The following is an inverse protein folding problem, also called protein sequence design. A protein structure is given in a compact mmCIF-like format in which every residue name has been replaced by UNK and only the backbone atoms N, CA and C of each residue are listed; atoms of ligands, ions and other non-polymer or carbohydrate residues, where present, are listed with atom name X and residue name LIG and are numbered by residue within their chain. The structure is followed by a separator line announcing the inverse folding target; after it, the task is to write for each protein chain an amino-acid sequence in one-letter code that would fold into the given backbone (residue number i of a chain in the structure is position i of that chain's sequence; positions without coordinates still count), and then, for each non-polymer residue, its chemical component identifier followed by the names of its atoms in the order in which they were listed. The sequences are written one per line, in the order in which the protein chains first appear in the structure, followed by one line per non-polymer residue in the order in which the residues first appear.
data_IF_912821655374
#
_entry.id   IF_912821655374
#
_cell.length_a   1.000
_cell.length_b   1.000
_cell.length_c   1.000
_cell.angle_alpha   90.00
_cell.angle_beta   90.00
_cell.angle_gamma   90.00
#
_symmetry.space_group_name_H-M   'P 1'
#
loop_
_entity.id
_entity.type
_entity.pdbx_description
1 polymer ?
#
# COMPACT_ATOMS: atom_id res chain seq x y z
N UNK A 1 17.07 53.51 3.64
CA UNK A 1 16.80 54.83 3.25
C UNK A 1 17.08 55.98 1.94
N UNK A 2 16.09 56.46 1.37
CA UNK A 2 16.26 57.33 -0.30
C UNK A 2 17.89 58.78 -0.03
N UNK A 3 17.56 59.08 1.22
CA UNK A 3 18.45 60.20 1.52
C UNK A 3 17.86 61.32 1.68
N UNK A 4 16.57 61.88 1.20
CA UNK A 4 15.78 62.89 1.15
C UNK A 4 15.31 63.35 1.97
N UNK A 5 14.88 62.16 3.04
CA UNK A 5 14.20 63.00 4.55
C UNK A 5 15.03 62.13 5.89
N UNK A 6 16.38 62.57 6.44
CA UNK A 6 16.95 62.65 7.51
C UNK A 6 16.25 63.47 9.02
N UNK A 7 16.87 62.47 10.03
CA UNK A 7 16.75 62.88 11.16
C UNK A 7 17.31 63.56 11.44
N UNK A 8 17.85 64.79 12.33
CA UNK A 8 18.30 65.64 12.96
C UNK A 8 18.29 65.92 14.19
N UNK A 9 19.21 66.04 14.82
CA UNK A 9 19.58 65.78 16.51
C UNK A 9 19.31 66.93 17.14
N UNK A 10 18.27 67.86 17.14
CA UNK A 10 17.17 68.43 17.86
C UNK A 10 16.35 68.43 18.74
N UNK A 11 15.74 66.50 18.03
CA UNK A 11 15.48 66.22 19.11
C UNK A 11 15.65 64.94 19.39
N UNK A 12 15.84 64.49 20.65
CA UNK A 12 16.08 63.19 21.21
C UNK A 12 14.95 61.76 20.66
N UNK A 13 13.50 62.89 20.89
CA UNK A 13 12.67 61.77 20.87
C UNK A 13 12.67 61.10 19.24
N UNK A 14 13.23 62.08 18.70
CA UNK A 14 13.07 61.56 17.03
C UNK A 14 14.05 60.34 16.97
N UNK A 15 15.63 60.12 17.78
CA UNK A 15 16.42 59.14 17.76
C UNK A 15 16.10 58.07 18.20
N UNK A 16 15.24 58.38 19.72
CA UNK A 16 14.79 57.27 20.32
C UNK A 16 13.79 56.62 19.32
N UNK A 17 12.65 57.03 18.73
CA UNK A 17 11.64 56.26 17.91
C UNK A 17 12.54 55.70 16.69
N UNK A 18 13.81 56.44 15.92
CA UNK A 18 15.05 55.69 14.96
C UNK A 18 15.15 54.51 15.75
N UNK A 19 15.75 54.30 16.48
CA UNK A 19 16.46 53.50 17.33
C UNK A 19 15.35 51.88 17.17
N UNK A 20 14.34 51.97 18.53
CA UNK A 20 13.28 51.57 18.28
C UNK A 20 12.85 51.01 17.41
N UNK A 21 12.40 51.93 16.17
CA UNK A 21 11.69 51.12 14.66
C UNK A 21 12.99 50.13 14.30
N UNK A 22 14.33 50.90 14.20
CA UNK A 22 15.21 49.89 13.72
C UNK A 22 15.38 48.39 14.52
N UNK A 23 15.11 48.69 15.58
CA UNK A 23 15.74 47.19 16.57
C UNK A 23 13.81 46.14 15.81
N UNK A 24 12.75 46.86 16.19
CA UNK A 24 11.72 46.11 15.75
C UNK A 24 11.78 45.63 14.27
N UNK A 25 12.58 46.17 13.65
CA UNK A 25 12.46 46.17 12.36
C UNK A 25 13.33 45.06 11.47
N UNK A 26 14.33 44.82 12.02
CA UNK A 26 15.37 43.78 12.37
C UNK A 26 14.88 42.34 12.68
N UNK A 27 13.61 42.79 14.08
CA UNK A 27 13.23 41.43 14.80
C UNK A 27 12.38 40.84 13.62
N UNK A 28 10.98 41.84 13.49
CA UNK A 28 10.16 41.50 12.14
C UNK A 28 10.89 41.07 11.22
N UNK A 29 12.65 41.35 10.46
CA UNK A 29 12.84 40.66 9.08
C UNK A 29 13.33 39.39 9.62
N UNK A 30 14.35 39.45 11.03
CA UNK A 30 14.24 37.74 11.00
C UNK A 30 13.68 37.03 11.12
N UNK A 31 12.72 37.11 12.08
CA UNK A 31 11.08 36.47 11.84
C UNK A 31 10.86 36.02 10.94
N UNK A 32 10.34 36.85 9.78
CA UNK A 32 9.76 36.62 8.61
C UNK A 32 10.97 35.75 7.95
N UNK A 33 11.88 35.65 7.84
CA UNK A 33 12.88 35.21 6.77
C UNK A 33 12.96 33.61 7.24
N UNK A 34 13.06 33.67 8.74
CA UNK A 34 13.28 32.29 9.51
C UNK A 34 11.72 31.74 9.23
N UNK A 35 10.49 32.40 9.30
CA UNK A 35 9.46 31.67 9.02
C UNK A 35 9.40 30.89 7.39
N UNK A 36 9.78 32.33 6.47
CA UNK A 36 9.69 32.09 5.13
C UNK A 36 10.53 30.56 4.98
N UNK A 37 11.62 30.83 5.34
CA UNK A 37 12.86 29.16 5.50
C UNK A 37 12.23 27.99 5.60
N UNK A 38 11.47 28.21 7.36
CA UNK A 38 10.50 27.35 7.53
C UNK A 38 9.94 26.57 6.89
N UNK A 39 9.14 27.54 6.37
CA UNK A 39 7.70 26.81 5.24
C UNK A 39 8.52 26.32 4.06
N UNK A 40 9.41 26.49 3.66
CA UNK A 40 9.90 26.19 2.17
C UNK A 40 11.02 24.93 2.14
N UNK A 41 11.46 24.64 3.37
CA UNK A 41 11.84 23.88 4.09
C UNK A 41 11.12 22.43 4.20
N UNK A 42 9.96 22.49 4.49
CA UNK A 42 9.18 21.17 5.03
C UNK A 42 8.70 20.52 3.39
N UNK A 43 9.12 19.28 3.73
CA UNK A 43 8.71 18.71 2.27
C UNK A 43 7.46 18.06 1.91
N UNK A 44 6.57 18.90 2.37
CA UNK A 44 5.17 18.70 2.05
C UNK A 44 4.93 18.17 0.16
N UNK A 45 5.83 18.87 -0.64
CA UNK A 45 5.80 18.24 -2.11
C UNK A 45 5.89 17.02 -2.51
N UNK A 46 6.46 16.15 -1.36
CA UNK A 46 6.97 14.64 -1.78
C UNK A 46 6.02 13.67 -1.71
N UNK A 47 4.99 13.97 -1.06
CA UNK A 47 3.65 13.38 -0.79
C UNK A 47 3.56 13.12 -2.27
N UNK A 48 3.43 14.19 -2.87
CA UNK A 48 2.43 13.97 -4.47
C UNK A 48 3.24 13.45 -5.15
N UNK A 49 4.27 13.26 -5.03
CA UNK A 49 5.60 12.35 -5.78
C UNK A 49 5.40 11.18 -5.71
N UNK A 50 4.67 10.26 -5.16
CA UNK A 50 4.37 9.16 -4.78
C UNK A 50 2.77 8.61 -4.91
N UNK A 51 3.06 7.79 -5.83
CA UNK A 51 1.31 7.41 -6.18
C UNK A 51 1.15 6.05 -6.00
N UNK A 52 -0.43 5.78 -5.56
CA UNK A 52 -0.73 4.16 -5.87
C UNK A 52 -2.14 3.86 -6.86
N UNK A 53 -1.99 2.94 -7.19
CA UNK A 53 -2.90 2.52 -8.07
C UNK A 53 -4.30 2.83 -7.45
N UNK A 54 -4.71 3.09 -8.70
CA UNK A 54 -6.67 3.71 -8.49
C UNK A 54 -7.05 2.74 -7.61
N UNK A 55 -7.20 1.76 -8.02
CA UNK A 55 -7.41 0.10 -7.59
C UNK A 55 -6.58 -0.35 -6.72
N UNK A 56 -7.93 -1.41 -5.87
CA UNK A 56 -6.87 -2.55 -5.01
C UNK A 56 -7.22 -3.52 -6.31
N UNK A 57 -6.83 -4.69 -6.04
CA UNK A 57 -6.57 -5.89 -6.78
C UNK A 57 -7.05 -7.23 -6.01
N UNK A 58 -7.88 -8.24 -6.17
CA UNK A 58 -7.78 -9.16 -5.48
C UNK A 58 -7.61 -10.74 -6.70
N UNK A 59 -6.49 -11.27 -6.51
CA UNK A 59 -6.21 -12.50 -7.16
C UNK A 59 -5.00 -13.76 -6.47
N UNK A 60 -5.55 -14.98 -7.23
CA UNK A 60 -4.35 -16.05 -7.03
C UNK A 60 -3.42 -15.60 -7.26
N UNK A 61 -1.75 -15.97 -6.14
CA UNK A 61 -0.46 -15.31 -6.37
C UNK A 61 -0.09 -16.76 -5.30
N UNK A 62 0.85 -17.43 -6.17
CA UNK A 62 1.84 -18.57 -5.04
C UNK A 62 0.11 -19.46 -4.38
N UNK A 63 -0.49 -19.84 -5.13
CA UNK A 63 -1.77 -20.42 -4.83
C UNK A 63 -2.51 -20.42 -3.39
N UNK A 64 -1.95 -18.91 -3.25
CA UNK A 64 -2.90 -18.09 -2.28
C UNK A 64 -3.74 -16.73 -2.57
N UNK A 65 -4.66 -16.30 -1.90
CA UNK A 65 -5.55 -15.48 -2.08
C UNK A 65 -4.77 -13.92 -1.79
N UNK A 66 -4.73 -13.16 -2.65
CA UNK A 66 -3.70 -11.79 -2.51
C UNK A 66 -4.54 -10.77 -2.10
N UNK A 67 -4.29 -9.53 -1.47
CA UNK A 67 -4.82 -8.54 -2.08
C UNK A 67 -3.59 -7.93 -2.76
N UNK A 68 -3.72 -7.04 -3.96
CA UNK A 68 -2.81 -6.11 -4.13
C UNK A 68 -2.94 -5.18 -4.26
N UNK A 69 -2.28 -4.22 -4.21
CA UNK A 69 -1.71 -2.78 -4.47
C UNK A 69 -0.50 -2.55 -5.03
N UNK A 70 -0.06 -1.20 -5.98
CA UNK A 70 0.57 -0.81 -6.51
C UNK A 70 0.86 0.67 -5.71
N UNK A 71 2.18 0.76 -5.84
CA UNK A 71 2.80 2.20 -5.44
C UNK A 71 4.10 2.20 -6.45
N UNK A 72 4.33 3.28 -6.53
CA UNK A 72 5.43 3.94 -7.70
C UNK A 72 6.07 5.39 -7.06
N UNK A 73 7.42 5.54 -7.09
CA UNK A 73 8.17 6.64 -6.81
C UNK A 73 8.25 7.84 -8.47
N UNK A 74 7.80 8.65 -8.58
CA UNK A 74 7.75 9.25 -9.67
C UNK A 74 9.17 10.31 -9.76
N UNK A 75 10.03 10.30 -8.43
CA UNK A 75 11.01 10.76 -9.18
C UNK A 75 12.18 9.67 -8.56
N UNK A 76 13.23 10.35 -9.33
CA UNK A 76 14.98 9.05 -9.29
C UNK A 76 15.37 9.11 -7.79
N UNK A 77 14.91 10.18 -6.91
CA UNK A 77 15.74 10.19 -5.54
C UNK A 77 14.92 8.89 -4.06
N UNK A 78 15.37 8.28 -3.82
CA UNK A 78 14.95 7.10 -2.71
C UNK A 78 14.42 8.05 -1.80
N UNK A 79 13.58 7.15 -1.22
CA UNK A 79 12.84 6.97 0.22
C UNK A 79 13.49 6.04 0.98
N UNK A 80 14.05 6.25 1.96
CA UNK A 80 15.22 5.57 3.01
C UNK A 80 14.21 4.70 4.12
N UNK A 81 14.24 4.30 4.19
CA UNK A 81 13.67 3.32 5.39
C UNK A 81 12.14 3.05 5.37
N UNK A 82 12.06 2.94 4.18
CA UNK A 82 10.38 3.03 3.64
C UNK A 82 9.42 1.55 4.19
N UNK A 83 8.41 1.95 4.77
CA UNK A 83 7.73 0.87 5.68
C UNK A 83 6.05 1.36 5.10
N UNK A 84 5.53 -0.16 4.91
CA UNK A 84 4.36 0.01 3.88
C UNK A 84 3.09 -0.81 5.15
N UNK A 85 2.28 -0.28 5.14
CA UNK A 85 1.31 -1.03 6.26
C UNK A 85 -0.09 -0.40 5.86
N UNK A 86 -1.46 -1.53 6.29
CA UNK A 86 -2.79 -0.82 6.27
C UNK A 86 -3.58 -0.71 7.78
N UNK A 87 -4.42 -0.04 7.57
CA UNK A 87 -5.53 -0.20 8.79
C UNK A 87 -7.25 -0.21 7.66
N UNK A 88 -7.65 -1.31 8.11
CA UNK A 88 -8.49 -1.95 7.71
C UNK A 88 -10.02 -1.24 9.01
N UNK A 89 -10.79 0.00 8.33
CA UNK A 89 -11.76 0.61 9.37
C UNK A 89 -12.94 0.04 8.86
N UNK A 90 -13.88 -0.55 9.90
CA UNK A 90 -14.92 -0.93 10.04
C UNK A 90 -15.75 -0.97 11.32
N UNK A 91 -17.39 -1.07 10.85
CA UNK A 91 -18.05 -0.86 12.25
C UNK A 91 -18.12 -2.67 12.42
N UNK A 92 -17.69 -2.78 13.84
CA UNK A 92 -17.62 -4.14 14.53
C UNK A 92 -18.69 -4.19 16.00
N UNK A 93 -19.38 -5.10 15.93
CA UNK A 93 -19.80 -5.64 17.27
C UNK A 93 -19.21 -6.58 18.34
N UNK A 94 -19.18 -6.14 19.40
CA UNK A 94 -18.30 -6.93 20.16
C UNK A 94 -19.32 -8.26 20.57
N UNK A 95 -18.27 -9.10 21.21
CA UNK A 95 -18.98 -10.47 21.42
C UNK A 95 -20.36 -9.82 22.93
N UNK A 96 -19.79 -8.73 23.60
CA UNK A 96 -20.85 -8.00 24.38
C UNK A 96 -21.77 -7.02 23.76
N UNK A 97 -21.99 -6.98 23.01
CA UNK A 97 -22.79 -6.48 22.15
C UNK A 97 -22.50 -4.84 21.82
N UNK A 98 -21.14 -4.12 22.58
CA UNK A 98 -20.93 -2.99 22.28
C UNK A 98 -20.52 -3.02 20.46
N UNK A 99 -21.24 -1.33 19.96
CA UNK A 99 -20.68 -1.24 18.53
C UNK A 99 -19.39 -0.54 18.60
N UNK A 100 -18.37 -1.37 17.63
CA UNK A 100 -17.27 0.28 17.57
C UNK A 100 -17.40 0.62 16.05
N UNK A 101 -17.76 1.78 16.18
CA UNK A 101 -17.76 2.52 14.65
C UNK A 101 -15.71 2.79 14.72
N UNK A 102 -15.59 2.78 13.09
CA UNK A 102 -14.30 2.84 12.95
C UNK A 102 -13.32 1.90 13.63
N UNK A 103 -13.67 0.66 13.93
CA UNK A 103 -12.88 -0.50 14.78
C UNK A 103 -11.76 -0.33 13.55
N UNK A 104 -10.18 -0.38 13.85
CA UNK A 104 -9.04 -0.35 13.52
C UNK A 104 -8.40 -1.77 13.66
N UNK A 105 -8.51 -2.63 12.28
CA UNK A 105 -7.52 -3.54 12.19
C UNK A 105 -6.09 -3.60 11.16
N UNK A 106 -5.37 -3.79 12.02
CA UNK A 106 -3.79 -3.88 11.55
C UNK A 106 -3.98 -4.81 10.06
N UNK A 107 -3.16 -4.12 8.91
CA UNK A 107 -2.92 -4.91 7.67
C UNK A 107 -1.71 -4.91 7.18
N UNK A 108 -1.11 -5.93 7.61
CA UNK A 108 0.69 -6.47 7.03
C UNK A 108 0.59 -6.58 5.62
N UNK A 109 1.39 -5.82 4.54
CA UNK A 109 1.77 -5.75 3.32
C UNK A 109 3.45 -6.47 2.80
N UNK A 110 3.07 -7.77 2.45
CA UNK A 110 4.62 -8.26 1.72
C UNK A 110 4.97 -7.76 0.29
N UNK A 111 5.93 -7.43 0.16
CA UNK A 111 6.55 -7.62 -1.10
C UNK A 111 7.57 -8.35 -1.45
N UNK A 112 7.85 -9.26 -2.43
CA UNK A 112 8.55 -10.65 -2.94
C UNK A 112 9.75 -10.07 -3.13
N UNK A 113 10.16 -9.03 -2.96
CA UNK A 113 11.83 -8.29 -2.51
C UNK A 113 12.07 -8.01 -1.48
N UNK A 114 11.79 -8.99 -0.33
CA UNK A 114 12.06 -8.99 1.37
C UNK A 114 10.73 -7.91 1.92
N UNK A 115 10.95 -8.27 3.14
CA UNK A 115 9.78 -7.47 4.15
C UNK A 115 10.12 -6.14 5.00
N UNK A 116 11.36 -5.43 4.63
CA UNK A 116 12.02 -4.42 5.56
C UNK A 116 12.24 -3.06 4.71
N UNK A 117 12.96 -3.47 3.36
CA UNK A 117 13.10 -2.05 3.18
C UNK A 117 13.08 -2.10 1.53
N UNK A 118 11.86 -1.31 0.97
CA UNK A 118 11.62 -1.05 -0.35
C UNK A 118 12.41 -0.39 -1.01
N UNK A 119 12.82 -1.06 -1.75
CA UNK A 119 13.84 -0.53 -3.18
C UNK A 119 12.85 0.47 -3.80
N UNK A 120 12.65 1.52 -3.66
CA UNK A 120 11.76 2.35 -4.31
C UNK A 120 12.12 2.97 -5.77
N UNK A 121 13.04 2.11 -6.45
CA UNK A 121 13.43 2.39 -8.29
C UNK A 121 12.14 2.74 -9.01
N UNK A 122 11.40 1.56 -8.97
CA UNK A 122 10.53 1.01 -10.07
C UNK A 122 9.36 0.81 -9.48
N UNK A 123 8.25 0.91 -9.84
CA UNK A 123 6.76 0.23 -9.28
C UNK A 123 6.90 -0.91 -8.96
N UNK A 124 5.96 -0.85 -7.51
CA UNK A 124 6.12 -2.54 -6.75
C UNK A 124 4.81 -2.25 -6.89
N UNK A 125 4.34 -3.83 -6.54
CA UNK A 125 3.28 -4.72 -6.35
C UNK A 125 3.28 -5.18 -4.58
N UNK A 126 2.77 -4.39 -3.87
CA UNK A 126 2.66 -4.92 -2.36
C UNK A 126 1.14 -5.31 -2.41
N UNK A 127 1.34 -6.72 -1.62
CA UNK A 127 0.04 -7.80 -1.37
C UNK A 127 0.04 -8.09 0.30
N UNK A 128 -1.33 -8.04 0.64
CA UNK A 128 -2.01 -8.77 1.84
C UNK A 128 -1.78 -10.15 1.55
N UNK A 129 -1.64 -10.98 2.20
CA UNK A 129 -2.09 -12.50 1.93
C UNK A 129 -3.65 -12.88 2.96
N UNK A 130 -4.54 -13.28 1.79
CA UNK A 130 -5.57 -13.69 2.67
C UNK A 130 -5.39 -14.78 3.44
N UNK A 131 -5.09 -15.05 4.78
CA UNK A 131 -5.04 -16.14 5.33
C UNK A 131 -6.73 -16.27 6.12
N UNK A 132 -6.39 -17.52 7.48
CA UNK A 132 -7.54 -17.68 7.85
C UNK A 132 -7.47 -16.32 9.03
N UNK A 133 -6.42 -15.66 9.52
CA UNK A 133 -6.33 -14.53 10.01
C UNK A 133 -6.47 -13.34 9.58
N UNK A 134 -6.84 -12.76 8.46
CA UNK A 134 -7.04 -11.86 7.44
C UNK A 134 -8.41 -11.45 7.68
N UNK A 135 -8.53 -10.34 8.00
CA UNK A 135 -9.99 -9.65 8.32
C UNK A 135 -10.89 -9.94 7.06
N UNK A 136 -10.07 -9.88 5.53
CA UNK A 136 -10.93 -10.41 4.60
C UNK A 136 -10.89 -11.51 4.11
N UNK A 137 -10.71 -12.94 5.40
CA UNK A 137 -10.85 -14.00 5.03
C UNK A 137 -12.37 -14.83 4.60
N UNK A 138 -13.33 -14.46 5.31
CA UNK A 138 -14.56 -14.88 5.10
C UNK A 138 -15.09 -13.65 4.28
N UNK A 139 -14.65 -12.66 3.73
CA UNK A 139 -14.99 -12.23 2.04
C UNK A 139 -14.92 -13.02 0.73
N UNK A 140 -16.25 -12.99 0.04
CA UNK A 140 -16.00 -13.71 -1.03
C UNK A 140 -16.79 -12.58 -2.53
N UNK A 141 -16.07 -13.07 -3.45
CA UNK A 141 -16.27 -11.86 -4.60
C UNK A 141 -17.93 -11.58 -4.45
N UNK A 142 -18.77 -12.17 -4.93
CA UNK A 142 -20.42 -11.82 -4.64
C UNK A 142 -20.72 -10.39 -3.45
N UNK A 143 -19.83 -11.13 -2.24
CA UNK A 143 -20.40 -10.43 -0.94
C UNK A 143 -19.43 -9.33 -0.99
N UNK A 144 -18.43 -8.59 -1.42
CA UNK A 144 -17.79 -7.60 -1.54
C UNK A 144 -17.82 -5.97 -1.56
N UNK A 145 -19.24 -5.97 -2.70
CA UNK A 145 -19.35 -4.89 -2.68
C UNK A 145 -20.61 -4.23 -1.56
N UNK A 146 -20.96 -5.54 -0.77
CA UNK A 146 -21.83 -5.08 -0.09
C UNK A 146 -21.50 -5.00 1.71
N UNK A 147 -19.97 -5.24 1.13
CA UNK A 147 -19.31 -5.16 2.30
C UNK A 147 -19.53 -3.34 3.31
N UNK A 148 -18.99 -3.27 4.67
CA UNK A 148 -19.12 -1.36 4.92
C UNK A 148 -17.73 -1.82 5.60
N UNK A 149 -16.36 -1.48 5.01
CA UNK A 149 -14.95 -1.16 4.94
C UNK A 149 -14.53 -0.03 4.44
N UNK A 150 -13.16 0.64 4.91
CA UNK A 150 -12.40 1.36 4.29
C UNK A 150 -11.28 1.02 4.50
N UNK A 151 -10.16 0.51 3.38
CA UNK A 151 -8.83 0.39 3.66
C UNK A 151 -7.91 1.25 3.44
N UNK A 152 -7.38 1.75 4.41
CA UNK A 152 -6.39 3.43 4.80
C UNK A 152 -4.75 2.51 4.57
N UNK A 153 -4.42 3.20 3.67
CA UNK A 153 -3.26 2.49 3.29
C UNK A 153 -1.76 3.46 3.87
N UNK A 154 -0.64 2.97 4.26
CA UNK A 154 0.39 4.10 5.13
C UNK A 154 1.56 3.55 4.10
N UNK A 155 2.17 4.59 3.71
CA UNK A 155 3.97 4.62 3.31
C UNK A 155 4.45 5.51 4.16
N UNK A 156 5.40 5.60 4.88
CA UNK A 156 5.86 5.79 5.72
C UNK A 156 7.86 6.20 5.21
N UNK A 157 8.28 7.21 5.23
CA UNK A 157 9.61 6.71 4.92
C UNK A 157 10.41 8.20 5.53
N UNK A 158 11.93 8.14 4.80
CA UNK A 158 12.70 9.09 5.21
C UNK A 158 13.26 9.94 3.66
N UNK A 159 12.88 10.93 3.18
CA UNK A 159 13.79 11.66 2.32
C UNK A 159 15.12 12.14 2.20
N UNK A 160 15.73 11.02 1.39
CA UNK A 160 16.97 11.44 1.03
C UNK A 160 18.14 12.51 0.77
N UNK A 161 17.67 13.48 0.60
CA UNK A 161 18.15 14.85 0.29
C UNK A 161 17.47 15.80 1.57
N UNK A 162 17.00 15.52 2.16
CA UNK A 162 16.71 16.59 3.36
C UNK A 162 16.46 15.93 4.37
N UNK A 163 16.30 14.55 4.91
CA UNK A 163 16.43 13.31 6.05
C UNK A 163 14.74 13.75 6.75
N UNK A 164 14.31 14.34 6.23
CA UNK A 164 12.78 14.42 6.60
C UNK A 164 11.93 13.60 6.37
N UNK A 165 11.38 13.06 7.42
CA UNK A 165 10.14 12.12 7.46
C UNK A 165 9.06 12.50 6.68
N UNK A 166 8.70 11.29 5.67
CA UNK A 166 6.99 11.46 4.96
C UNK A 166 6.33 10.83 5.21
N UNK A 167 5.12 10.85 4.82
CA UNK A 167 4.14 9.65 5.19
C UNK A 167 3.00 10.49 4.28
N UNK A 168 2.57 8.86 3.66
CA UNK A 168 1.78 9.16 2.15
C UNK A 168 0.76 8.08 2.64
N UNK A 169 -0.71 8.77 2.48
CA UNK A 169 -1.94 7.68 2.29
C UNK A 169 -2.94 7.28 1.29
N UNK A 170 -3.18 6.57 0.80
CA UNK A 170 -4.18 6.26 0.02
C UNK A 170 -5.61 5.08 0.98
N UNK A 171 -6.82 5.65 0.51
CA UNK A 171 -7.85 4.47 1.31
C UNK A 171 -8.42 3.34 -0.14
N UNK A 172 -9.31 2.65 -0.23
CA UNK A 172 -9.93 1.60 -0.94
C UNK A 172 -10.86 2.00 -0.29
N UNK A 173 -11.97 2.00 -0.47
CA UNK A 173 -13.55 1.40 -0.37
C UNK A 173 -14.12 0.15 -1.10
N UNK A 174 -15.07 -0.90 -0.92
CA UNK A 174 -15.48 -1.88 -1.48
C UNK A 174 -15.21 -1.76 -3.18
N UNK A 175 -15.56 -0.54 -3.70
CA UNK A 175 -16.28 -0.29 -4.92
C UNK A 175 -15.26 -0.09 -5.74
N UNK A 176 -13.58 -0.17 -5.04
CA UNK A 176 -12.56 0.06 -5.67
C UNK A 176 -11.52 -1.04 -5.34
N UNK A 177 -11.97 -1.80 -4.91
CA UNK A 177 -11.60 -3.50 -4.76
C UNK A 177 -11.76 -4.50 -5.86
N UNK A 178 -11.05 -4.70 -6.88
CA UNK A 178 -11.30 -5.59 -8.26
C UNK A 178 -10.92 -6.75 -7.68
N UNK A 179 -12.16 -7.52 -7.69
CA UNK A 179 -12.44 -9.12 -7.15
C UNK A 179 -11.93 -9.87 -8.86
N UNK A 180 -10.76 -10.75 -8.85
CA UNK A 180 -10.69 -11.72 -9.95
C UNK A 180 -9.60 -11.19 -11.01
N UNK A 181 -8.76 -9.50 -10.48
CA UNK A 181 -8.11 -9.24 -11.32
C UNK A 181 -6.50 -8.85 -10.83
N UNK A 182 -5.77 -9.01 -11.98
CA UNK A 182 -4.02 -8.73 -12.08
C UNK A 182 -3.49 -7.28 -11.89
N UNK A 183 -2.92 -6.59 -11.82
CA UNK A 183 -1.82 -5.63 -12.52
C UNK A 183 -1.28 -6.36 -14.03
N UNK A 184 -1.89 -5.36 -14.95
CA UNK A 184 -0.81 -5.50 -15.72
C UNK A 184 0.56 -5.82 -16.05
N UNK A 185 1.76 -5.80 -16.96
CA UNK A 185 2.96 -5.57 -16.26
C UNK A 185 3.12 -4.49 -16.64
N UNK A 186 4.13 -3.54 -15.54
CA UNK A 186 4.62 -2.39 -15.83
C UNK A 186 5.60 -1.88 -16.51
N UNK A 187 6.97 -2.89 -15.88
CA UNK A 187 8.07 -2.91 -16.74
C UNK A 187 8.20 -3.96 -17.86
N UNK A 188 9.15 -3.26 -19.07
CA UNK A 188 9.50 -4.00 -20.11
C UNK A 188 10.71 -3.79 -20.09
N UNK A 189 11.63 -4.68 -21.02
CA UNK A 189 13.04 -4.29 -21.76
C UNK A 189 12.97 -4.37 -22.62
N UNK A 190 14.05 -3.15 -23.10
CA UNK A 190 13.99 -2.31 -24.98
C UNK A 190 14.81 -3.47 -25.68
N UNK A 191 14.97 -3.61 -26.74
CA UNK A 191 15.80 -4.11 -27.82
C UNK A 191 17.38 -3.99 -27.45
N UNK A 192 17.30 -2.45 -26.31
CA UNK A 192 19.03 -2.32 -26.26
C UNK A 192 19.28 -2.56 -25.16
N UNK A 193 18.15 -3.85 -24.43
CA UNK A 193 18.38 -4.00 -22.99
C UNK A 193 18.28 -3.19 -21.52
N UNK A 194 17.99 -1.89 -21.88
CA UNK A 194 17.39 -1.04 -20.47
C UNK A 194 15.79 -2.06 -20.17
N UNK A 195 15.91 -1.15 -19.26
CA UNK A 195 14.48 -1.41 -18.44
C UNK A 195 13.61 -0.07 -18.72
N UNK A 196 12.47 -0.33 -19.39
CA UNK A 196 11.26 1.16 -19.28
C UNK A 196 10.30 0.56 -18.86
N UNK A 197 9.86 1.60 -18.08
CA UNK A 197 8.39 1.69 -17.16
C UNK A 197 7.78 2.37 -18.06
N UNK A 198 6.21 1.59 -18.47
CA UNK A 198 5.36 2.46 -18.89
C UNK A 198 4.30 2.75 -17.58
N UNK A 199 3.85 4.02 -17.26
CA UNK A 199 3.62 4.37 -16.60
C UNK A 199 1.65 4.31 -16.96
N UNK A 200 1.21 4.38 -18.21
CA UNK A 200 0.26 4.06 -18.73
C UNK A 200 -0.15 2.76 -18.20
N UNK A 201 0.53 2.02 -18.05
CA UNK A 201 -0.12 0.45 -17.29
C UNK A 201 -0.26 0.57 -15.45
N UNK A 202 0.29 1.65 -15.14
CA UNK A 202 0.10 1.84 -14.02
C UNK A 202 -1.08 1.13 -13.08
N UNK A 203 -2.25 1.68 -13.35
CA UNK A 203 -3.50 1.35 -12.98
C UNK A 203 -4.45 0.59 -13.90
N UNK A 204 -3.45 0.14 -14.82
CA UNK A 204 -4.60 -0.79 -16.00
C UNK A 204 -4.30 -2.39 -15.09
N UNK A 205 -5.83 -2.75 -15.50
CA UNK A 205 -5.70 -4.24 -14.47
C UNK A 205 -6.01 -5.22 -15.62
N UNK A 206 -6.10 -6.31 -15.71
CA UNK A 206 -6.45 -7.53 -16.35
C UNK A 206 -7.46 -8.21 -15.77
N UNK A 207 -8.40 -9.07 -16.26
CA UNK A 207 -9.38 -10.39 -15.83
C UNK A 207 -8.60 -11.57 -15.56
N UNK A 208 -8.52 -12.39 -14.69
CA UNK A 208 -7.79 -13.71 -14.40
C UNK A 208 -8.91 -14.29 -13.52
N UNK A 209 -8.75 -15.96 -14.09
CA UNK A 209 -9.39 -16.85 -13.18
C UNK A 209 -8.90 -16.79 -11.49
N UNK A 210 -10.13 -16.29 -10.75
CA UNK A 210 -9.38 -16.67 -9.22
C UNK A 210 -10.86 -16.99 -8.52
N UNK A 211 -10.45 -17.97 -7.70
CA UNK A 211 -11.37 -18.57 -6.70
C UNK A 211 -12.62 -17.78 -6.45
N UNK A 212 -13.65 -17.89 -5.60
CA UNK A 212 -14.79 -16.89 -5.59
C UNK A 212 -14.18 -16.88 -4.11
N UNK A 213 -14.04 -17.29 -3.01
CA UNK A 213 -13.73 -17.20 -1.84
C UNK A 213 -12.35 -17.83 -1.40
N UNK A 214 -11.65 -17.13 0.00
CA UNK A 214 -10.82 -17.73 0.25
C UNK A 214 -10.51 -18.56 0.66
N UNK A 215 -11.68 -19.27 1.77
CA UNK A 215 -12.32 -20.25 2.42
C UNK A 215 -12.26 -21.68 1.28
N UNK A 216 -13.10 -21.19 0.35
CA UNK A 216 -13.08 -22.53 -0.94
C UNK A 216 -11.53 -22.83 -0.97
N UNK A 217 -10.69 -22.11 -1.47
CA UNK A 217 -9.34 -22.01 -1.75
C UNK A 217 -8.65 -23.22 -1.28
N UNK A 218 -8.88 -22.57 0.38
CA UNK A 218 -8.31 -23.28 1.75
C UNK A 218 -8.68 -24.66 1.45
N UNK A 219 -10.06 -24.74 1.91
CA UNK A 219 -10.43 -26.22 1.70
C UNK A 219 -10.12 -27.22 0.75
N UNK A 220 -10.22 -26.36 -0.62
CA UNK A 220 -9.65 -27.73 -1.70
C UNK A 220 -8.10 -27.55 -1.49
N UNK A 221 -7.25 -26.95 -0.92
CA UNK A 221 -6.41 -27.11 -0.37
C UNK A 221 -6.11 -28.50 0.55
N UNK A 222 -6.86 -28.42 1.37
CA UNK A 222 -7.14 -29.23 2.55
C UNK A 222 -7.33 -30.73 2.10
N UNK A 223 -8.27 -30.50 1.30
CA UNK A 223 -9.43 -32.01 0.97
C UNK A 223 -8.12 -32.34 -0.33
N UNK A 224 -7.15 -31.92 -1.21
CA UNK A 224 -6.15 -32.68 -2.06
C UNK A 224 -4.80 -32.92 -1.36
N UNK A 225 -4.43 -32.47 -0.29
CA UNK A 225 -3.61 -32.74 1.17
C UNK A 225 -3.79 -33.68 1.71
N UNK A 226 -5.16 -34.00 2.09
CA UNK A 226 -5.66 -35.68 2.64
C UNK A 226 -5.83 -36.28 2.12
N UNK A 227 -5.74 -36.04 0.47
CA UNK A 227 -6.00 -37.40 -0.40
C UNK A 227 -4.96 -37.84 -0.91
N UNK A 228 -4.02 -37.17 -0.90
CA UNK A 228 -2.37 -37.35 -0.99
C UNK A 228 -1.85 -37.91 0.54
N UNK A 229 -2.40 -38.22 1.31
CA UNK A 229 -2.16 -38.52 2.87
C UNK A 229 -2.93 -40.16 3.10
N UNK A 230 -3.95 -40.66 2.02
CA UNK A 230 -4.91 -41.83 2.52
C UNK A 230 -3.99 -42.67 2.66
N UNK A 231 -3.82 -43.91 3.06
CA UNK A 231 -2.98 -45.05 3.45
C UNK A 231 -2.80 -45.87 2.34
N UNK A 232 -2.28 -45.90 0.76
CA UNK A 232 -1.68 -46.77 0.33
C UNK A 232 -1.91 -47.71 1.01
N UNK A 233 -2.82 -48.59 1.02
CA UNK A 233 -3.03 -50.09 1.48
C UNK A 233 -2.47 -51.25 0.70
N UNK A 234 -0.58 -51.27 1.58
CA UNK A 234 0.19 -52.04 0.57
C UNK A 234 -0.49 -53.71 0.23
N UNK A 235 -1.24 -53.95 0.58
CA UNK A 235 -1.81 -55.32 0.98
C UNK A 235 -3.06 -56.01 -0.31
N UNK A 236 -3.69 -54.73 -1.19
CA UNK A 236 -4.37 -54.79 -1.67
C UNK A 236 -3.83 -54.99 -2.95
N UNK A 237 -3.81 -56.74 -3.30
CA UNK A 237 -3.39 -56.78 -5.01
C UNK A 237 -4.48 -57.33 -5.42
N UNK A 238 -4.59 -56.36 -6.54
CA UNK A 238 -6.04 -56.87 -7.27
C UNK A 238 -5.54 -58.34 -7.96
N UNK A 239 -6.17 -59.38 -7.40
CA UNK A 239 -6.33 -60.32 -8.18
C UNK A 239 -7.16 -60.11 -9.43
N UNK A 240 -6.99 -60.31 -10.62
CA UNK A 240 -7.21 -60.57 -12.33
C UNK A 240 -8.03 -61.63 -11.78
N UNK A 241 -9.62 -61.67 -11.46
CA UNK A 241 -10.30 -63.00 -11.95
C UNK A 241 -10.04 -62.95 -13.04
N UNK A 242 -10.11 -64.29 -13.94
CA UNK A 242 -9.90 -65.41 -15.27
C UNK A 242 -11.42 -64.99 -15.41
N UNK A 243 -12.40 -64.30 -15.80
CA UNK A 243 -13.46 -65.19 -16.74
C UNK A 243 -12.95 -65.76 -17.71
N UNK A 244 -13.10 -67.48 -18.20
CA UNK A 244 -13.36 -68.05 -18.75
C UNK A 244 -13.79 -69.83 -17.94
N UNK A 245 -15.09 -69.67 -18.62
CA UNK A 245 -15.84 -70.71 -19.53
C UNK A 245 -15.77 -71.79 -18.38
N UNK A 246 -17.02 -72.40 -17.93
CA UNK A 246 -17.38 -73.80 -17.54
C UNK A 246 -19.12 -73.63 -17.57
N UNK A 247 -19.74 -73.25 -18.15
CA UNK A 247 -21.15 -73.67 -18.63
C UNK A 247 -21.02 -74.81 -19.37
N UNK A 248 -21.22 -75.75 -19.33
CA UNK A 248 -21.25 -77.53 -20.19
C UNK A 248 -21.73 -78.42 -19.25
N UNK A 249 -23.34 -78.71 -19.57
CA UNK A 249 -24.46 -79.57 -19.50
C UNK A 249 -24.65 -79.75 -17.86
#
# INVERSE_FOLDING_TARGET
GYGFRCVTEQCATAIFLLIFQSILGVIINSFMCGAILAKISRSKNRAKTITFSKNAVISKRGGKLCLLIRVANLRKSLLIGSHIYGKLLKTTITPEGETIILDQVNIEFVVDAGNENLFFISPLTIYHIIDKNSPFFHMAAETLLQQDFELVVFLDGTVEATSATCQVRTSYIPEEVLWGYRFAPIVSKTKEGKYRVDFQNFSKTVAVETPHCAFCLYNEKEAKTKEKKGYDNPGFVLSEVSETSDTKM
#
